data_IF_552012668072
#
_entry.id   IF_552012668072
#
_cell.length_a   1.000
_cell.length_b   1.000
_cell.length_c   1.000
_cell.angle_alpha   90.00
_cell.angle_beta   90.00
_cell.angle_gamma   90.00
#
_symmetry.space_group_name_H-M   'P 1'
#
loop_
_entity.id
_entity.type
_entity.pdbx_description
1 polymer ?
#
# COMPACT_ATOMS: atom_id res chain seq x y z
N UNK A 1 55.31 33.07 -31.10
CA UNK A 1 54.88 32.50 -29.92
C UNK A 1 55.92 32.21 -28.64
N UNK A 2 55.56 32.81 -27.40
CA UNK A 2 56.82 32.69 -26.69
C UNK A 2 56.46 31.23 -25.61
N UNK A 3 57.43 30.41 -25.32
CA UNK A 3 57.25 29.15 -24.85
C UNK A 3 56.36 28.90 -23.17
N UNK A 4 56.19 30.16 -22.70
CA UNK A 4 55.49 30.30 -21.48
C UNK A 4 54.23 30.20 -22.04
N UNK A 5 53.55 30.74 -22.73
CA UNK A 5 52.13 30.60 -23.41
C UNK A 5 51.73 29.50 -24.20
N UNK A 6 52.55 28.57 -24.15
CA UNK A 6 52.51 26.81 -24.73
C UNK A 6 52.69 25.87 -24.04
N UNK A 7 53.48 26.59 -22.53
CA UNK A 7 53.50 25.71 -21.10
C UNK A 7 52.45 25.70 -19.93
N UNK A 8 52.13 27.00 -19.75
CA UNK A 8 50.47 27.40 -19.48
C UNK A 8 49.56 26.84 -19.83
N UNK A 9 49.00 26.79 -21.28
CA UNK A 9 48.22 26.35 -21.46
C UNK A 9 48.50 24.59 -22.08
N UNK A 10 49.37 24.22 -22.21
CA UNK A 10 49.48 22.53 -22.31
C UNK A 10 49.52 22.03 -20.72
N UNK A 11 49.75 22.85 -19.47
CA UNK A 11 49.63 22.25 -18.47
C UNK A 11 48.09 22.50 -17.41
N UNK A 12 47.76 23.47 -17.86
CA UNK A 12 46.10 24.07 -17.78
C UNK A 12 45.32 22.78 -18.16
N UNK A 13 45.57 22.88 -19.71
CA UNK A 13 45.24 21.49 -20.15
C UNK A 13 45.29 19.92 -19.78
N UNK A 14 46.45 19.89 -19.49
CA UNK A 14 46.50 18.48 -17.98
C UNK A 14 45.88 18.11 -17.11
N UNK A 15 45.91 19.64 -16.35
CA UNK A 15 45.06 19.51 -14.91
C UNK A 15 43.77 19.21 -15.24
N UNK A 16 42.95 20.20 -16.33
CA UNK A 16 41.77 19.93 -16.51
C UNK A 16 41.65 18.51 -16.85
N UNK A 17 42.14 17.90 -17.54
CA UNK A 17 41.83 16.27 -17.88
C UNK A 17 42.30 15.38 -17.01
N UNK A 18 42.94 15.81 -15.76
CA UNK A 18 43.00 15.05 -14.65
C UNK A 18 41.85 15.23 -13.64
N UNK A 19 41.22 16.51 -13.11
CA UNK A 19 40.19 16.71 -12.65
C UNK A 19 38.71 15.95 -13.69
N UNK A 20 39.03 15.92 -14.78
CA UNK A 20 37.73 15.74 -15.23
C UNK A 20 37.63 14.13 -15.86
N UNK A 21 39.04 13.10 -15.72
CA UNK A 21 39.23 11.87 -15.30
C UNK A 21 38.64 11.29 -13.97
N UNK A 22 39.16 12.26 -12.53
CA UNK A 22 38.97 12.04 -11.58
C UNK A 22 36.96 11.75 -11.50
N UNK A 23 36.56 12.94 -11.83
CA UNK A 23 35.26 13.17 -11.86
C UNK A 23 34.47 11.92 -12.52
N UNK A 24 35.06 11.72 -13.72
CA UNK A 24 34.45 10.25 -14.43
C UNK A 24 34.33 9.14 -14.20
N UNK A 25 35.61 9.06 -13.23
CA UNK A 25 35.97 7.74 -12.63
C UNK A 25 35.13 7.92 -11.39
N UNK A 26 35.12 8.47 -10.56
CA UNK A 26 34.26 8.93 -9.29
C UNK A 26 32.92 8.56 -9.74
N UNK A 27 31.94 9.06 -10.72
CA UNK A 27 30.67 9.07 -11.01
C UNK A 27 30.82 7.54 -11.76
N UNK A 28 31.53 6.84 -12.54
CA UNK A 28 31.31 5.41 -12.79
C UNK A 28 31.39 4.76 -12.40
N UNK A 29 32.42 4.51 -10.87
CA UNK A 29 32.54 4.08 -9.70
C UNK A 29 31.24 3.71 -8.97
N UNK A 30 30.91 4.91 -8.70
CA UNK A 30 29.84 5.38 -8.16
C UNK A 30 28.25 4.47 -8.38
N UNK A 31 28.53 4.80 -9.77
CA UNK A 31 27.15 3.95 -11.00
C UNK A 31 27.16 2.26 -10.57
N UNK A 32 28.35 2.02 -10.70
CA UNK A 32 28.83 0.70 -10.13
C UNK A 32 28.32 0.04 -8.89
N UNK A 33 28.82 0.62 -7.96
CA UNK A 33 28.23 0.28 -6.24
C UNK A 33 26.79 -0.25 -6.52
N UNK A 34 26.40 1.05 -6.94
CA UNK A 34 24.66 1.36 -7.25
C UNK A 34 23.93 0.10 -8.02
N UNK A 35 24.43 -0.02 -9.35
CA UNK A 35 24.22 -1.25 -9.56
C UNK A 35 24.22 -2.59 -8.70
N UNK A 36 25.34 -2.54 -8.74
CA UNK A 36 25.87 -4.05 -7.99
C UNK A 36 24.67 -4.28 -6.53
N UNK A 37 24.41 -2.89 -5.75
CA UNK A 37 23.59 -2.69 -4.77
C UNK A 37 22.42 -3.11 -5.21
N UNK A 38 21.78 -2.63 -5.85
CA UNK A 38 20.43 -2.89 -6.58
C UNK A 38 20.16 -4.38 -7.14
N UNK A 39 21.03 -4.87 -7.61
CA UNK A 39 21.05 -6.27 -8.30
C UNK A 39 20.92 -7.28 -6.89
N UNK A 40 21.81 -7.08 -6.05
CA UNK A 40 21.77 -7.54 -5.05
C UNK A 40 20.89 -7.46 -4.13
N UNK A 41 19.90 -6.55 -4.17
CA UNK A 41 18.74 -6.40 -3.47
C UNK A 41 17.23 -7.20 -4.26
N UNK A 42 17.74 -7.20 -5.57
CA UNK A 42 16.97 -8.02 -6.50
C UNK A 42 17.04 -9.47 -6.27
N UNK A 43 18.09 -10.00 -5.92
CA UNK A 43 18.65 -11.62 -5.51
C UNK A 43 18.13 -11.95 -4.38
N UNK A 44 17.53 -11.27 -3.55
CA UNK A 44 17.30 -11.32 -2.42
C UNK A 44 15.78 -11.40 -2.02
N UNK A 45 15.56 -13.18 -2.34
CA UNK A 45 14.04 -13.83 -2.37
C UNK A 45 13.38 -14.21 -1.01
N UNK A 46 13.68 -13.37 0.21
CA UNK A 46 12.57 -14.08 1.28
C UNK A 46 11.23 -14.38 0.85
N UNK A 47 10.51 -15.52 1.40
CA UNK A 47 9.23 -15.65 1.78
C UNK A 47 9.07 -15.89 3.30
N UNK A 48 8.37 -15.12 3.67
CA UNK A 48 7.96 -14.94 5.09
C UNK A 48 6.72 -15.12 5.22
N UNK A 49 6.55 -16.29 6.04
CA UNK A 49 5.08 -16.79 6.65
C UNK A 49 4.80 -16.68 7.65
N UNK A 50 3.43 -16.67 7.75
CA UNK A 50 2.87 -16.15 9.67
C UNK A 50 1.77 -16.95 9.83
N UNK A 51 1.93 -17.88 10.93
CA UNK A 51 0.54 -19.29 11.00
C UNK A 51 0.44 -18.47 12.49
N UNK A 52 -0.92 -18.48 13.42
CA UNK A 52 -1.48 -18.84 14.37
C UNK A 52 -1.36 -19.95 15.25
N UNK A 53 -0.27 -19.94 16.47
CA UNK A 53 0.25 -20.99 17.59
C UNK A 53 -0.21 -20.93 18.70
N UNK A 54 -1.07 -21.24 19.63
CA UNK A 54 -1.13 -21.27 20.62
C UNK A 54 -1.06 -20.49 21.56
N UNK A 55 -2.20 -19.41 21.00
CA UNK A 55 -2.13 -18.16 21.49
C UNK A 55 -1.22 -16.95 21.45
N UNK A 56 -0.70 -17.24 20.35
CA UNK A 56 0.65 -16.04 19.51
C UNK A 56 0.56 -16.62 18.01
N UNK A 57 1.77 -16.24 17.47
CA UNK A 57 2.16 -16.29 16.19
C UNK A 57 3.03 -17.12 16.02
N UNK A 58 3.39 -17.98 14.84
CA UNK A 58 4.56 -18.71 14.81
C UNK A 58 4.71 -18.41 13.08
N UNK A 59 5.78 -17.86 13.25
CA UNK A 59 6.74 -16.99 11.68
C UNK A 59 7.67 -18.31 11.18
N UNK A 60 8.04 -18.06 9.83
CA UNK A 60 8.75 -19.08 8.74
C UNK A 60 9.10 -17.97 7.97
N UNK A 61 10.98 -17.92 7.72
CA UNK A 61 11.72 -17.25 6.44
C UNK A 61 11.90 -18.11 5.75
N UNK A 62 11.97 -18.33 4.89
CA UNK A 62 12.84 -19.21 3.71
C UNK A 62 13.29 -18.49 2.81
N UNK A 63 14.68 -18.67 2.30
CA UNK A 63 15.29 -18.20 1.29
C UNK A 63 14.77 -18.83 0.50
N UNK A 64 14.20 -18.31 -0.91
CA UNK A 64 13.72 -18.99 -2.25
C UNK A 64 14.68 -18.58 -3.16
N UNK A 65 15.57 -17.25 -2.80
CA UNK A 65 16.50 -17.06 -3.30
C UNK A 65 17.89 -17.65 -3.31
N UNK A 66 19.00 -17.44 -4.64
CA UNK A 66 20.56 -18.43 -4.04
C UNK A 66 21.66 -17.14 -3.52
N UNK A 67 21.15 -16.14 -3.24
CA UNK A 67 21.76 -15.36 -1.91
C UNK A 67 21.73 -15.52 -0.73
N UNK A 68 22.41 -15.75 0.27
CA UNK A 68 22.07 -16.03 1.76
C UNK A 68 22.03 -14.40 2.22
N UNK A 69 20.90 -14.70 3.16
CA UNK A 69 20.55 -13.67 3.87
C UNK A 69 20.00 -13.83 5.46
N UNK A 70 20.25 -12.99 5.91
CA UNK A 70 19.79 -13.14 7.44
C UNK A 70 19.09 -12.43 8.13
N UNK A 71 18.15 -12.48 8.78
CA UNK A 71 17.38 -12.03 9.25
C UNK A 71 17.81 -10.97 10.50
N UNK A 72 17.18 -9.33 10.16
CA UNK A 72 17.83 -8.38 11.39
C UNK A 72 16.90 -7.81 12.18
N UNK A 73 15.46 -8.04 11.66
CA UNK A 73 14.44 -7.27 12.30
C UNK A 73 13.38 -7.84 12.35
N UNK A 74 12.21 -8.16 13.00
CA UNK A 74 11.00 -7.81 12.99
C UNK A 74 9.74 -7.20 13.36
N UNK A 75 9.21 -6.98 12.30
CA UNK A 75 7.97 -5.49 12.65
C UNK A 75 6.58 -6.51 12.84
N UNK A 76 6.02 -5.59 13.85
CA UNK A 76 4.76 -6.42 14.29
C UNK A 76 3.36 -4.72 14.01
N UNK A 77 2.14 -5.56 13.99
CA UNK A 77 1.42 -5.09 13.49
C UNK A 77 1.24 -3.78 14.23
N UNK A 78 1.72 -3.85 15.47
CA UNK A 78 1.02 -2.57 16.66
C UNK A 78 2.29 -1.46 16.63
N UNK A 79 3.39 -1.62 15.45
CA UNK A 79 4.46 -0.70 15.17
C UNK A 79 5.71 -0.85 16.29
N UNK A 80 5.71 -2.09 17.08
CA UNK A 80 6.30 -2.04 17.88
C UNK A 80 7.95 -3.38 17.10
N UNK A 81 8.87 -3.38 17.66
CA UNK A 81 10.33 -4.07 16.56
C UNK A 81 11.11 -4.72 17.90
N UNK A 82 11.15 -5.96 17.35
CA UNK A 82 12.66 -6.86 17.49
C UNK A 82 13.56 -7.22 16.79
N UNK A 83 14.68 -6.67 17.38
CA UNK A 83 16.45 -6.94 16.47
C UNK A 83 16.63 -8.65 16.76
N UNK A 84 16.44 -9.22 16.08
CA UNK A 84 17.25 -10.72 15.61
C UNK A 84 18.21 -10.50 15.09
N UNK A 85 18.90 -11.60 15.42
CA UNK A 85 20.23 -11.94 14.72
C UNK A 85 20.21 -13.43 14.28
N UNK A 86 19.64 -13.45 13.38
CA UNK A 86 19.44 -15.37 12.41
C UNK A 86 20.86 -15.69 12.55
N UNK A 87 21.24 -16.34 12.41
CA UNK A 87 21.84 -17.41 11.46
C UNK A 87 21.82 -16.89 10.06
N UNK A 88 22.68 -16.98 8.84
CA UNK A 88 22.39 -16.71 7.68
C UNK A 88 21.62 -17.95 6.82
N UNK A 89 20.60 -17.65 6.25
CA UNK A 89 20.02 -18.89 5.43
C UNK A 89 20.54 -18.88 4.32
N UNK A 90 20.83 -19.86 3.61
CA UNK A 90 21.25 -20.41 2.39
C UNK A 90 19.65 -20.63 1.84
N UNK A 91 19.93 -21.25 0.14
CA UNK A 91 18.99 -21.46 -0.67
C UNK A 91 18.24 -22.56 -0.09
N UNK A 92 16.81 -22.39 0.15
CA UNK A 92 15.72 -23.41 0.49
C UNK A 92 15.84 -23.88 2.11
N UNK A 93 16.53 -22.74 3.17
CA UNK A 93 16.77 -23.19 4.62
C UNK A 93 15.16 -22.14 4.94
N UNK A 94 14.88 -22.44 5.68
CA UNK A 94 14.11 -22.01 6.71
C UNK A 94 14.23 -21.30 7.86
N UNK A 95 14.21 -20.16 8.43
CA UNK A 95 14.39 -19.73 10.18
C UNK A 95 13.24 -19.81 10.52
N UNK A 96 12.89 -19.98 11.72
CA UNK A 96 11.72 -19.79 12.30
C UNK A 96 11.25 -19.12 13.85
N UNK A 97 10.28 -18.55 13.70
CA UNK A 97 10.35 -17.61 15.42
C UNK A 97 8.91 -17.76 16.13
N UNK A 98 8.93 -18.10 17.20
CA UNK A 98 7.20 -17.92 17.32
C UNK A 98 7.38 -16.22 18.26
N UNK A 99 6.36 -15.56 18.03
CA UNK A 99 5.93 -14.11 18.56
C UNK A 99 4.60 -14.56 19.48
N UNK A 100 4.03 -13.16 20.64
CA UNK A 100 3.12 -13.03 21.07
C UNK A 100 2.42 -12.13 20.36
N UNK A 101 2.37 -11.22 19.18
CA UNK A 101 2.15 -10.11 18.54
C UNK A 101 2.32 -10.76 17.06
N UNK A 102 1.50 -10.39 16.13
CA UNK A 102 1.47 -10.79 15.08
C UNK A 102 2.57 -9.64 14.05
N UNK A 103 3.47 -10.19 13.32
CA UNK A 103 4.49 -10.49 12.77
C UNK A 103 3.80 -9.67 11.20
N UNK A 104 4.47 -8.42 11.08
CA UNK A 104 4.25 -7.78 10.31
C UNK A 104 4.60 -7.75 8.72
N UNK A 105 5.94 -7.15 9.00
CA UNK A 105 7.27 -7.30 7.79
C UNK A 105 8.61 -7.74 8.74
N UNK A 106 9.59 -8.14 7.94
CA UNK A 106 10.49 -8.63 8.09
C UNK A 106 11.99 -8.00 7.98
N UNK A 107 12.94 -7.23 8.34
CA UNK A 107 13.82 -6.82 7.74
C UNK A 107 14.88 -7.94 7.29
N UNK A 108 15.18 -8.41 6.26
CA UNK A 108 16.45 -9.45 5.91
C UNK A 108 17.94 -8.67 5.19
N UNK A 109 18.67 -9.14 5.53
CA UNK A 109 19.78 -8.27 4.85
C UNK A 109 20.99 -9.58 4.28
N UNK A 110 21.47 -9.04 3.46
CA UNK A 110 22.23 -10.00 2.70
C UNK A 110 23.84 -10.34 3.65
N UNK A 111 23.98 -11.93 3.61
CA UNK A 111 24.93 -12.05 4.37
C UNK A 111 26.56 -12.06 3.69
N UNK A 112 26.44 -11.64 2.37
CA UNK A 112 27.87 -11.08 1.40
C UNK A 112 27.73 -9.59 1.66
N UNK A 113 26.90 -9.00 1.56
CA UNK A 113 26.72 -7.53 2.24
C UNK A 113 25.69 -7.16 3.21
N UNK A 114 26.42 -6.89 4.20
CA UNK A 114 25.33 -6.54 4.94
C UNK A 114 24.44 -5.15 5.40
N UNK A 115 25.31 -4.21 4.48
CA UNK A 115 24.52 -2.99 4.17
C UNK A 115 23.49 -3.21 2.98
N UNK A 116 23.48 -4.46 2.51
CA UNK A 116 22.16 -4.40 1.55
C UNK A 116 20.95 -5.16 2.61
N UNK A 117 19.69 -4.32 2.82
CA UNK A 117 18.47 -4.95 3.33
C UNK A 117 17.36 -4.89 2.49
N UNK A 118 16.52 -5.20 2.58
CA UNK A 118 15.33 -5.77 2.36
C UNK A 118 14.06 -6.17 3.07
N UNK A 119 13.05 -5.30 2.75
CA UNK A 119 11.74 -5.48 3.87
C UNK A 119 10.79 -6.72 3.20
N UNK A 120 11.04 -7.69 3.75
CA UNK A 120 9.79 -8.34 3.28
C UNK A 120 8.69 -8.49 4.08
N UNK A 121 7.46 -8.38 3.22
CA UNK A 121 6.21 -8.51 3.92
C UNK A 121 5.78 -9.87 4.06
N UNK A 122 5.41 -10.15 5.74
CA UNK A 122 4.98 -11.02 6.17
C UNK A 122 3.47 -11.55 5.53
N UNK A 123 3.69 -12.63 4.35
CA UNK A 123 2.10 -13.45 4.21
C UNK A 123 1.85 -14.15 5.20
N UNK A 124 0.36 -13.37 5.33
CA UNK A 124 -0.18 -14.64 6.72
C UNK A 124 -0.39 -16.07 5.92
N UNK A 125 -0.58 -17.32 6.65
CA UNK A 125 -1.18 -18.29 6.53
C UNK A 125 -2.77 -17.60 7.21
N UNK A 126 -3.40 -16.62 7.06
CA UNK A 126 -4.98 -16.77 6.50
C UNK A 126 -4.97 -17.82 5.71
N UNK A 127 -4.88 -18.51 6.17
CA UNK A 127 -5.31 -20.11 5.27
C UNK A 127 -6.78 -19.85 4.54
N UNK A 128 -6.42 -19.65 3.23
CA UNK A 128 -7.35 -19.99 2.14
C UNK A 128 -7.99 -21.67 2.35
N UNK A 129 -7.28 -22.54 3.35
CA UNK A 129 -7.22 -23.80 3.11
C UNK A 129 -8.05 -24.07 4.52
N UNK A 130 -7.90 -23.23 5.40
CA UNK A 130 -9.19 -23.58 6.77
C UNK A 130 -10.15 -22.40 6.58
N UNK A 131 -10.32 -21.22 5.84
CA UNK A 131 -11.29 -20.75 5.32
C UNK A 131 -12.45 -20.99 5.97
N UNK A 132 -13.10 -20.97 6.72
CA UNK A 132 -14.53 -21.27 7.27
C UNK A 132 -15.09 -21.31 5.48
N UNK A 133 -16.61 -22.34 4.98
CA UNK A 133 -16.82 -22.04 4.30
C UNK A 133 -17.49 -20.85 3.78
N UNK A 134 -17.80 -19.88 4.92
CA UNK A 134 -17.96 -18.37 5.18
C UNK A 134 -17.00 -17.22 4.96
N UNK A 135 -15.75 -17.92 4.16
CA UNK A 135 -14.85 -16.73 4.36
C UNK A 135 -14.55 -16.67 2.35
N UNK A 136 -13.88 -15.66 2.03
CA UNK A 136 -13.77 -15.22 0.67
C UNK A 136 -13.11 -13.98 0.71
N UNK A 137 -13.18 -13.32 -0.87
CA UNK A 137 -12.60 -11.76 -1.19
C UNK A 137 -13.90 -11.21 -1.11
N UNK A 138 -13.96 -10.16 -0.78
CA UNK A 138 -14.89 -8.78 -1.20
C UNK A 138 -14.32 -7.97 -1.59
N UNK A 139 -14.34 -7.25 -3.30
CA UNK A 139 -13.95 -6.67 -4.05
C UNK A 139 -14.64 -5.10 -4.23
N UNK A 140 -14.60 -4.11 -3.20
CA UNK A 140 -14.68 -2.82 -3.02
C UNK A 140 -14.17 -1.80 -3.88
N UNK A 141 -14.81 -1.58 -5.19
CA UNK A 141 -14.96 -0.35 -5.97
C UNK A 141 -15.74 0.86 -4.97
N UNK A 142 -15.18 2.26 -5.05
CA UNK A 142 -15.86 3.57 -4.99
C UNK A 142 -15.39 3.67 -6.00
N UNK A 143 -16.80 4.75 -6.57
CA UNK A 143 -16.86 5.56 -7.83
C UNK A 143 -17.82 6.97 -6.83
N UNK A 144 -16.61 8.03 -7.35
CA UNK A 144 -17.74 9.37 -6.91
C UNK A 144 -17.47 10.59 -8.26
N UNK A 145 -18.90 10.67 -8.01
CA UNK A 145 -19.44 11.47 -9.30
C UNK A 145 -18.75 13.15 -8.78
N UNK A 146 -17.78 13.96 -9.73
CA UNK A 146 -18.17 15.13 -9.97
C UNK A 146 -18.66 16.17 -8.35
N UNK A 147 -17.90 16.91 -8.14
CA UNK A 147 -18.39 18.06 -6.88
C UNK A 147 -18.94 17.16 -5.56
N UNK A 148 -18.37 16.07 -5.48
CA UNK A 148 -18.89 15.58 -3.86
C UNK A 148 -17.38 14.58 -3.71
N UNK A 149 -17.18 14.32 -2.27
CA UNK A 149 -16.17 13.64 -1.71
C UNK A 149 -16.80 11.95 -1.21
N UNK A 150 -16.52 11.02 -0.79
CA UNK A 150 -16.72 10.14 -0.73
C UNK A 150 -16.01 9.01 0.07
N UNK A 151 -15.81 8.49 1.47
CA UNK A 151 -15.19 7.73 2.08
C UNK A 151 -15.64 6.40 2.36
N UNK A 152 -15.42 5.10 2.31
CA UNK A 152 -15.17 4.09 2.39
C UNK A 152 -14.41 3.27 3.81
N UNK A 153 -15.19 3.00 4.82
CA UNK A 153 -14.37 2.44 5.66
C UNK A 153 -14.80 1.28 6.11
N UNK A 154 -13.84 -0.23 6.43
CA UNK A 154 -14.43 -1.56 6.48
C UNK A 154 -14.10 -2.08 7.69
N UNK A 155 -14.71 -2.99 8.20
CA UNK A 155 -14.19 -3.69 9.56
C UNK A 155 -14.59 -4.98 9.31
N UNK A 156 -13.99 -6.46 9.04
CA UNK A 156 -14.39 -7.69 8.80
C UNK A 156 -14.26 -8.15 10.58
N UNK A 157 -15.12 -8.62 11.21
CA UNK A 157 -14.90 -9.63 12.16
C UNK A 157 -15.83 -10.86 12.16
N UNK A 158 -14.77 -12.38 11.97
CA UNK A 158 -14.60 -13.44 11.70
C UNK A 158 -14.00 -14.14 12.60
N UNK A 159 -13.86 -15.23 13.06
CA UNK A 159 -12.75 -16.83 13.56
C UNK A 159 -12.02 -15.98 14.76
N UNK A 160 -12.50 -14.60 15.22
CA UNK A 160 -11.14 -14.20 16.24
C UNK A 160 -9.88 -13.34 15.33
N UNK A 161 -10.30 -13.59 14.03
CA UNK A 161 -9.45 -12.53 13.23
C UNK A 161 -10.23 -10.92 12.54
N UNK A 162 -9.44 -9.96 12.51
CA UNK A 162 -10.39 -9.00 12.06
C UNK A 162 -9.40 -8.59 10.96
N UNK A 163 -10.37 -7.78 10.47
CA UNK A 163 -9.32 -6.90 8.67
C UNK A 163 -10.09 -5.39 8.58
N UNK A 164 -9.25 -4.76 8.66
CA UNK A 164 -9.82 -2.97 8.51
C UNK A 164 -9.40 -2.76 7.55
N UNK A 165 -9.60 -1.34 7.02
CA UNK A 165 -9.58 -0.44 6.07
C UNK A 165 -10.24 0.64 5.68
N UNK A 166 -9.50 1.59 4.38
CA UNK A 166 -10.05 2.84 3.90
C UNK A 166 -10.21 2.68 2.59
N UNK A 167 -11.09 3.11 1.70
CA UNK A 167 -10.68 4.00 0.76
C UNK A 167 -11.26 5.80 0.62
N UNK A 168 -10.91 6.35 0.08
CA UNK A 168 -11.58 8.10 0.32
C UNK A 168 -10.79 8.79 -0.80
N UNK A 169 -11.56 9.29 -1.72
CA UNK A 169 -11.71 9.88 -3.01
C UNK A 169 -12.60 11.10 -3.29
N UNK A 170 -11.42 11.97 -3.09
CA UNK A 170 -12.58 13.66 -2.91
C UNK A 170 -12.40 14.80 -4.45
N UNK A 171 -13.43 14.31 -5.06
CA UNK A 171 -13.79 15.66 -6.02
C UNK A 171 -14.47 16.83 -5.46
N UNK A 172 -14.52 17.08 -4.58
CA UNK A 172 -14.99 18.30 -3.98
C UNK A 172 -14.86 19.44 -4.71
N UNK A 173 -13.48 19.76 -4.55
CA UNK A 173 -12.85 21.12 -4.98
C UNK A 173 -12.39 20.61 -6.35
N UNK A 174 -12.15 19.44 -7.38
CA UNK A 174 -11.61 19.01 -8.56
C UNK A 174 -11.78 19.84 -9.18
N UNK A 175 -10.68 20.80 -10.16
CA UNK A 175 -10.68 21.37 -11.37
C UNK A 175 -11.20 20.40 -12.76
N UNK A 176 -10.72 19.16 -12.71
CA UNK A 176 -11.23 18.10 -13.65
C UNK A 176 -12.93 18.07 -13.83
N UNK A 177 -13.39 18.62 -12.91
CA UNK A 177 -15.00 18.20 -13.20
C UNK A 177 -15.45 19.43 -13.99
N UNK A 178 -14.32 20.98 -14.52
CA UNK A 178 -15.00 21.87 -15.26
C UNK A 178 -14.37 21.49 -16.72
N UNK A 179 -13.87 20.58 -16.94
CA UNK A 179 -13.21 20.02 -18.17
C UNK A 179 -13.76 18.85 -19.10
N UNK A 180 -15.42 18.00 -18.67
CA UNK A 180 -15.96 17.37 -18.48
C UNK A 180 -15.75 15.97 -18.34
N UNK A 181 -14.85 15.91 -17.25
CA UNK A 181 -13.92 14.70 -16.38
C UNK A 181 -15.69 13.70 -15.79
N UNK A 182 -15.59 12.56 -16.30
CA UNK A 182 -16.38 11.69 -15.38
C UNK A 182 -15.76 11.19 -14.07
N UNK A 183 -16.35 10.74 -13.24
CA UNK A 183 -16.56 10.27 -12.00
C UNK A 183 -14.85 9.84 -12.24
N UNK A 184 -13.93 9.58 -10.73
CA UNK A 184 -13.18 8.85 -10.24
C UNK A 184 -13.24 7.48 -9.42
N UNK A 185 -12.96 6.36 -10.05
CA UNK A 185 -13.03 5.12 -9.41
C UNK A 185 -11.41 4.57 -8.77
N UNK A 186 -11.55 4.18 -7.70
CA UNK A 186 -10.54 3.14 -6.94
C UNK A 186 -11.12 1.68 -6.26
N UNK A 187 -10.36 1.01 -6.60
CA UNK A 187 -10.68 -0.27 -5.72
C UNK A 187 -9.72 -1.04 -4.97
N UNK A 188 -10.27 -2.14 -3.53
CA UNK A 188 -9.28 -2.95 -3.23
C UNK A 188 -10.18 -4.25 -2.52
N UNK A 189 -9.11 -5.30 -2.85
CA UNK A 189 -9.95 -6.48 -2.66
C UNK A 189 -8.94 -6.83 -1.11
N UNK A 190 -10.19 -7.29 -0.69
CA UNK A 190 -10.29 -7.39 0.96
C UNK A 190 -10.81 -8.95 1.47
N UNK A 191 -9.76 -9.56 1.86
CA UNK A 191 -9.94 -11.01 2.23
C UNK A 191 -10.77 -10.84 3.81
N UNK A 192 -12.03 -11.51 3.87
CA UNK A 192 -12.77 -11.84 5.32
C UNK A 192 -13.14 -13.00 5.67
N UNK A 193 -12.95 -13.31 6.46
CA UNK A 193 -13.54 -14.71 7.82
C UNK A 193 -14.84 -14.52 7.65
N UNK A 194 -15.57 -13.21 7.29
CA UNK A 194 -16.97 -13.28 7.55
C UNK A 194 -17.47 -12.31 7.01
N UNK A 195 -18.81 -11.66 7.11
CA UNK A 195 -19.38 -10.81 7.00
C UNK A 195 -18.32 -9.09 6.94
N UNK A 196 -18.23 -8.57 5.82
CA UNK A 196 -17.63 -7.29 6.43
C UNK A 196 -19.13 -6.19 6.79
N UNK A 197 -18.49 -5.44 7.75
CA UNK A 197 -18.95 -4.12 8.26
C UNK A 197 -18.56 -2.90 7.16
N UNK A 198 -19.54 -1.90 6.17
CA UNK A 198 -19.06 -1.28 5.06
C UNK A 198 -19.54 0.05 5.77
N UNK A 199 -18.86 1.35 6.50
CA UNK A 199 -19.32 2.80 6.91
C UNK A 199 -18.50 2.85 5.53
N UNK A 200 -19.95 3.64 4.86
CA UNK A 200 -19.78 4.48 3.26
C UNK A 200 -20.27 6.31 3.55
N UNK A 201 -18.87 7.57 3.75
CA UNK A 201 -19.53 8.43 4.02
C UNK A 201 -19.47 9.46 2.88
N UNK A 202 -20.32 10.21 2.37
CA UNK A 202 -20.14 11.04 1.25
C UNK A 202 -20.97 12.20 1.61
N UNK A 203 -20.06 13.28 1.05
CA UNK A 203 -20.60 14.74 1.43
C UNK A 203 -20.26 15.59 -0.22
N UNK A 204 -21.24 16.52 -0.34
CA UNK A 204 -21.41 17.27 -1.42
C UNK A 204 -21.84 19.04 -1.15
N UNK A 205 -21.14 19.78 -1.63
CA UNK A 205 -20.92 20.99 -1.62
C UNK A 205 -22.04 21.88 -2.21
N UNK A 206 -22.58 21.68 -3.46
CA UNK A 206 -23.30 22.57 -4.47
C UNK A 206 -24.67 21.88 -4.19
N UNK A 207 -25.35 23.25 -4.30
CA UNK A 207 -26.51 23.58 -3.56
C UNK A 207 -27.86 23.13 -4.88
N UNK A 208 -27.41 22.86 -6.19
CA UNK A 208 -28.09 22.36 -7.28
C UNK A 208 -28.07 20.95 -7.37
N UNK A 209 -27.28 20.38 -6.58
CA UNK A 209 -26.83 18.98 -7.02
C UNK A 209 -27.92 18.43 -6.12
N UNK A 210 -28.36 17.21 -6.17
CA UNK A 210 -28.60 15.68 -5.50
C UNK A 210 -27.51 14.73 -5.66
N UNK A 211 -27.14 14.39 -4.59
CA UNK A 211 -26.67 12.90 -4.82
C UNK A 211 -26.77 12.13 -4.19
N UNK A 212 -26.93 11.05 -4.51
CA UNK A 212 -27.59 9.58 -3.87
C UNK A 212 -26.09 8.66 -4.08
N UNK A 213 -26.53 7.62 -3.29
CA UNK A 213 -26.33 6.29 -3.09
C UNK A 213 -26.08 5.18 -4.11
N UNK A 214 -25.81 5.14 -4.61
CA UNK A 214 -26.07 3.37 -5.69
C UNK A 214 -25.13 2.13 -5.37
N UNK A 215 -25.96 1.09 -4.94
CA UNK A 215 -24.63 -0.27 -4.28
C UNK A 215 -25.08 -1.28 -5.65
N UNK A 216 -24.08 -1.65 -5.99
CA UNK A 216 -23.96 -3.02 -6.94
C UNK A 216 -23.28 -4.02 -5.86
N UNK A 217 -23.79 -5.28 -6.29
CA UNK A 217 -24.92 -6.10 -6.48
C UNK A 217 -26.64 -5.33 -5.53
N UNK A 218 -27.12 -4.51 -5.82
CA UNK A 218 -28.03 -4.08 -4.96
C UNK A 218 -28.49 -4.52 -3.39
N UNK A 219 -27.55 -4.31 -2.60
CA UNK A 219 -27.49 -3.86 -0.87
C UNK A 219 -28.52 -2.96 -0.53
N UNK A 220 -28.97 -3.38 0.45
CA UNK A 220 -29.91 -1.97 0.90
C UNK A 220 -28.72 -0.85 2.39
N UNK A 221 -28.32 0.07 1.76
CA UNK A 221 -27.56 0.71 2.58
C UNK A 221 -28.84 1.26 3.44
N UNK A 222 -27.96 1.16 5.19
CA UNK A 222 -29.01 1.69 5.97
C UNK A 222 -27.98 2.92 6.53
N UNK A 223 -29.11 4.29 6.56
CA UNK A 223 -28.75 5.41 6.62
C UNK A 223 -28.33 5.44 8.03
N UNK A 224 -27.20 5.94 8.46
CA UNK A 224 -26.94 5.86 10.13
C UNK A 224 -26.74 7.80 10.12
N UNK A 225 -26.55 8.54 9.67
CA UNK A 225 -26.25 9.72 9.94
C UNK A 225 -26.62 10.85 8.58
N UNK A 226 -27.08 12.16 8.95
CA UNK A 226 -27.03 12.82 7.42
C UNK A 226 -27.14 14.19 8.63
N UNK A 227 -26.19 14.80 7.83
CA UNK A 227 -25.81 16.52 8.37
C UNK A 227 -25.45 17.33 7.55
N UNK A 228 -26.79 18.28 7.71
CA UNK A 228 -27.72 19.40 6.77
C UNK A 228 -27.18 20.41 7.67
N UNK A 229 -25.87 21.26 6.81
CA UNK A 229 -25.59 22.58 7.30
C UNK A 229 -25.97 23.58 6.23
N UNK A 230 -27.25 24.24 6.73
CA UNK A 230 -27.84 24.94 5.70
C UNK A 230 -26.99 26.36 5.72
N UNK A 231 -25.95 26.66 6.11
CA UNK A 231 -25.35 27.75 6.18
C UNK A 231 -24.13 27.53 5.55
N UNK A 232 -23.79 26.31 5.45
CA UNK A 232 -22.23 25.96 4.25
C UNK A 232 -22.64 25.38 3.49
N UNK A 233 -23.87 25.27 2.73
CA UNK A 233 -24.13 24.58 1.81
C UNK A 233 -23.85 23.45 1.63
N UNK A 234 -23.09 22.24 2.72
CA UNK A 234 -22.21 21.62 2.66
C UNK A 234 -23.61 20.10 3.12
N UNK A 235 -23.63 19.36 2.25
CA UNK A 235 -23.95 18.15 2.88
C UNK A 235 -23.68 16.38 3.48
N UNK A 236 -23.35 16.17 3.94
CA UNK A 236 -23.06 14.95 4.27
C UNK A 236 -24.06 14.06 5.02
N UNK A 237 -23.49 12.54 4.50
CA UNK A 237 -24.82 11.01 4.74
C UNK A 237 -23.34 10.17 4.76
N UNK A 238 -23.88 9.80 6.29
CA UNK A 238 -22.93 8.36 6.53
C UNK A 238 -24.38 6.97 6.34
N UNK A 239 -23.55 5.88 5.82
CA UNK A 239 -24.62 4.87 5.15
C UNK A 239 -23.86 3.72 5.74
N UNK A 240 -24.21 2.56 6.48
CA UNK A 240 -23.91 1.25 7.03
C UNK A 240 -24.32 0.02 6.02
N UNK A 241 -23.30 -0.76 5.67
CA UNK A 241 -23.55 -2.02 4.39
C UNK A 241 -22.75 -3.10 5.32
N UNK A 242 -23.93 -4.04 5.02
CA UNK A 242 -22.92 -5.75 4.99
C UNK A 242 -22.95 -5.85 4.06
N UNK A 243 -21.60 -6.44 3.48
CA UNK A 243 -21.55 -7.02 2.63
C UNK A 243 -20.75 -8.78 2.83
N UNK A 244 -21.33 -9.52 2.43
CA UNK A 244 -20.78 -11.30 2.75
C UNK A 244 -19.46 -11.54 1.70
N UNK A 245 -18.90 -12.21 2.12
CA UNK A 245 -17.37 -12.82 1.50
C UNK A 245 -17.93 -13.22 -0.18
N UNK A 246 -16.83 -13.20 -0.72
CA UNK A 246 -17.21 -13.42 -2.40
C UNK A 246 -18.54 -12.72 -3.36
N UNK A 247 -18.48 -11.16 -3.00
CA UNK A 247 -19.23 -10.19 -3.11
C UNK A 247 -17.88 -9.42 -4.08
N UNK A 248 -18.66 -8.94 -5.02
CA UNK A 248 -17.96 -8.02 -5.97
C UNK A 248 -18.78 -6.49 -5.55
N UNK A 249 -18.81 -5.76 -4.73
CA UNK A 249 -19.22 -4.41 -4.16
C UNK A 249 -19.14 -3.42 -4.97
N UNK A 250 -19.62 -2.50 -5.96
CA UNK A 250 -19.49 -1.26 -6.25
C UNK A 250 -20.16 -0.51 -5.53
N UNK A 251 -19.54 0.30 -5.13
CA UNK A 251 -20.54 1.80 -4.26
C UNK A 251 -19.84 2.80 -5.21
N UNK A 252 -21.49 3.74 -5.97
CA UNK A 252 -21.56 4.52 -6.83
C UNK A 252 -21.94 5.93 -6.12
N UNK A 253 -21.36 7.06 -5.66
CA UNK A 253 -22.12 8.25 -5.05
C UNK A 253 -22.05 9.01 -6.42
N UNK A 254 -24.12 9.19 -6.97
CA UNK A 254 -24.35 9.28 -8.42
C UNK A 254 -24.65 10.78 -7.74
N UNK A 255 -23.92 11.74 -8.57
CA UNK A 255 -24.62 12.99 -8.57
C UNK A 255 -25.51 13.59 -9.61
N UNK A 256 -26.51 14.29 -9.38
CA UNK A 256 -27.61 14.91 -10.48
C UNK A 256 -27.68 16.42 -10.47
N UNK A 257 -27.67 17.06 -11.46
CA UNK A 257 -28.18 18.58 -11.36
C UNK A 257 -29.80 17.97 -11.17
N UNK A 258 -30.06 18.96 -10.25
CA UNK A 258 -31.64 19.41 -10.43
C UNK A 258 -31.59 20.38 -11.18
N UNK A 259 -32.04 20.47 -11.93
CA UNK A 259 -32.44 21.07 -13.10
C UNK A 259 -34.15 20.88 -12.78
N UNK A 260 -34.89 21.92 -11.93
CA UNK A 260 -36.00 22.28 -12.14
C UNK A 260 -35.47 23.58 -13.34
N UNK A 261 -36.91 23.21 -14.47
CA UNK A 261 -36.74 24.21 -15.66
C UNK A 261 -36.27 25.21 -15.66
N UNK A 262 -36.10 26.14 -16.68
CA UNK A 262 -36.00 27.06 -16.70
C UNK A 262 -37.39 27.58 -17.45
#
# INVERSE_FOLDING_TARGET
MSIDELFTGAMGFAIAMAIAAAVIGGLLYGYYLYVQNQVLANYLWPVVDVVPYKGGYYMAVINTGHEPFFVKAIFFSDGSHINVESKALHHNQAWFYQASKLPSVVMVCSAIKPTVCIIAKASGWSLVVDAPPDSGWVNITLIVDCWASGSVNWVGIGNNKGVSGSLSIDLSNSGYCAVGGWGMSDARDVFTYGPLLIEITYSYSVPQMSCGLEVIPSAQPILISKDTSPYSGTWSFTYMLIASPSTDLTIHIKCTYTQGYW
#
